data_IF_620617350351
#
_entry.id   IF_620617350351
#
_cell.length_a   1.000
_cell.length_b   1.000
_cell.length_c   1.000
_cell.angle_alpha   90.00
_cell.angle_beta   90.00
_cell.angle_gamma   90.00
#
_symmetry.space_group_name_H-M   'P 1'
#
loop_
_entity.id
_entity.type
_entity.pdbx_description
1 polymer ?
#
# COMPACT_ATOMS: atom_id res chain seq x y z
N UNK A 1 15.18 -20.30 5.20
CA UNK A 1 14.57 -20.13 4.14
C UNK A 1 14.98 -19.16 2.73
N UNK A 2 15.49 -19.43 1.42
CA UNK A 2 16.20 -19.36 0.76
C UNK A 2 15.17 -17.99 0.17
N UNK A 3 15.46 -16.74 0.03
CA UNK A 3 15.04 -15.53 -0.08
C UNK A 3 15.03 -15.57 -1.79
N UNK A 4 13.47 -15.36 -2.04
CA UNK A 4 13.38 -15.51 -3.27
C UNK A 4 12.76 -14.77 -4.05
N UNK A 5 13.66 -13.30 -4.48
CA UNK A 5 13.51 -11.92 -4.96
C UNK A 5 12.35 -11.91 -6.03
N UNK A 6 12.73 -12.87 -7.07
CA UNK A 6 11.46 -13.34 -7.89
C UNK A 6 10.19 -13.15 -7.57
N UNK A 7 9.58 -13.77 -6.80
CA UNK A 7 8.58 -13.48 -5.85
C UNK A 7 8.25 -11.98 -5.78
N UNK A 8 8.72 -11.42 -5.10
CA UNK A 8 9.02 -10.04 -4.64
C UNK A 8 8.13 -8.94 -5.53
N UNK A 9 9.03 -9.29 -6.88
CA UNK A 9 8.74 -8.60 -8.12
C UNK A 9 8.05 -8.72 -8.87
N UNK A 10 7.43 -10.28 -9.11
CA UNK A 10 6.26 -10.65 -9.02
C UNK A 10 4.90 -9.85 -8.77
N UNK A 11 5.14 -10.27 -7.20
CA UNK A 11 3.80 -9.53 -6.31
C UNK A 11 4.19 -7.76 -6.91
N UNK A 12 5.22 -7.19 -6.92
CA UNK A 12 5.45 -5.71 -7.36
C UNK A 12 4.62 -5.45 -8.59
N UNK A 13 4.77 -6.38 -9.82
CA UNK A 13 4.42 -5.87 -11.15
C UNK A 13 2.67 -6.44 -10.59
N UNK A 14 2.57 -7.28 -9.96
CA UNK A 14 0.86 -7.67 -10.17
C UNK A 14 -0.10 -6.00 -9.50
N UNK A 15 0.53 -6.05 -8.34
CA UNK A 15 0.17 -4.53 -7.74
C UNK A 15 0.01 -3.63 -8.49
N UNK A 16 0.82 -2.96 -9.71
CA UNK A 16 1.19 -2.38 -10.34
C UNK A 16 0.12 -2.11 -11.55
N UNK A 17 -0.36 -3.72 -12.14
CA UNK A 17 -1.02 -3.86 -12.89
C UNK A 17 -2.08 -3.67 -12.20
N UNK A 18 -2.51 -4.13 -11.44
CA UNK A 18 -3.94 -3.90 -10.53
C UNK A 18 -4.63 -2.51 -10.72
N UNK A 19 -3.59 -1.05 -9.72
CA UNK A 19 -3.53 -0.05 -10.15
C UNK A 19 -4.08 0.60 -11.19
N UNK A 20 -3.36 0.19 -12.24
CA UNK A 20 -3.03 0.62 -13.68
C UNK A 20 -4.90 0.41 -13.98
N UNK A 21 -5.09 -1.14 -13.60
CA UNK A 21 -6.46 -1.33 -14.06
C UNK A 21 -7.36 -0.36 -13.36
N UNK A 22 -7.85 -0.36 -11.50
CA UNK A 22 -8.35 0.24 -11.24
C UNK A 22 -8.57 1.58 -11.51
N UNK A 23 -7.09 2.47 -12.41
CA UNK A 23 -7.17 3.77 -12.47
C UNK A 23 -7.98 3.93 -14.12
N UNK A 24 -8.65 3.23 -14.47
CA UNK A 24 -9.62 3.57 -15.18
C UNK A 24 -10.98 3.07 -15.06
N UNK A 25 -11.36 2.95 -14.19
CA UNK A 25 -12.85 2.86 -13.41
C UNK A 25 -12.83 4.54 -12.84
N UNK A 26 -14.44 4.36 -13.55
CA UNK A 26 -15.22 5.40 -12.65
C UNK A 26 -16.09 5.13 -11.96
N UNK A 27 -16.10 6.24 -10.96
CA UNK A 27 -17.82 5.76 -9.73
C UNK A 27 -18.39 6.65 -9.62
N UNK A 28 -19.57 6.75 -9.99
CA UNK A 28 -20.90 7.53 -9.54
C UNK A 28 -20.97 8.36 -7.95
N UNK A 29 -22.10 9.17 -7.88
CA UNK A 29 -22.42 9.59 -6.39
C UNK A 29 -23.25 7.81 -6.13
N UNK A 30 -22.50 8.44 -4.20
CA UNK A 30 -22.01 9.58 -3.70
C UNK A 30 -20.54 9.60 -3.25
N UNK A 31 -19.60 8.44 -4.38
CA UNK A 31 -18.20 8.27 -4.15
C UNK A 31 -17.63 9.85 -4.72
N UNK A 32 -17.33 10.22 -3.83
CA UNK A 32 -16.35 11.82 -4.16
C UNK A 32 -14.89 11.36 -4.52
N UNK A 33 -14.29 11.25 -3.76
CA UNK A 33 -13.08 10.84 -3.96
C UNK A 33 -12.12 9.15 -3.76
N UNK A 34 -11.49 8.92 -4.67
CA UNK A 34 -10.85 7.31 -4.13
C UNK A 34 -8.99 7.46 -4.56
N UNK A 35 -8.69 6.72 -3.26
CA UNK A 35 -7.54 6.67 -3.02
C UNK A 35 -6.65 5.31 -3.15
N UNK A 36 -5.50 5.55 -4.00
CA UNK A 36 -5.12 4.27 -4.53
C UNK A 36 -3.90 3.97 -3.58
N UNK A 37 -3.28 3.47 -2.72
CA UNK A 37 -2.44 3.74 -1.64
C UNK A 37 -1.16 3.39 -2.78
N UNK A 38 -0.66 2.25 -3.39
CA UNK A 38 -0.19 1.59 -4.32
C UNK A 38 0.00 2.47 -5.62
N UNK A 39 0.02 3.55 -5.57
CA UNK A 39 0.30 4.79 -6.14
C UNK A 39 1.72 5.38 -5.41
N UNK A 40 1.17 6.40 -4.39
CA UNK A 40 1.38 7.18 -3.86
C UNK A 40 2.60 6.60 -2.72
N UNK A 41 1.89 5.62 -2.04
CA UNK A 41 2.72 5.09 -0.98
C UNK A 41 3.60 3.98 -1.62
N UNK A 42 3.73 3.71 -2.83
CA UNK A 42 3.96 2.89 -3.72
C UNK A 42 5.71 2.23 -3.01
N UNK A 43 6.54 3.43 -2.61
CA UNK A 43 7.78 3.09 -1.72
C UNK A 43 7.63 2.31 -0.77
N UNK A 44 7.12 2.14 0.23
CA UNK A 44 7.15 1.58 1.14
C UNK A 44 5.92 0.46 1.06
N UNK A 45 5.30 0.07 0.27
CA UNK A 45 4.38 -0.60 -0.58
C UNK A 45 5.34 -1.64 -1.32
N UNK A 46 6.72 -1.02 -1.59
CA UNK A 46 7.39 -2.50 -2.59
C UNK A 46 8.33 -2.84 -1.76
N UNK A 47 9.08 -1.62 -0.78
CA UNK A 47 9.81 -2.13 0.53
C UNK A 47 9.03 -3.50 1.20
N UNK A 48 7.75 -3.04 1.71
CA UNK A 48 7.44 -4.15 2.28
C UNK A 48 7.04 -5.81 1.88
N UNK A 49 7.14 -5.57 0.70
CA UNK A 49 7.02 -6.50 -0.51
C UNK A 49 8.53 -7.88 -0.64
N UNK A 50 9.24 -6.26 -0.80
CA UNK A 50 10.87 -7.11 -0.86
C UNK A 50 11.15 -7.59 0.46
N UNK A 51 10.95 -7.13 1.76
CA UNK A 51 11.53 -7.27 3.06
C UNK A 51 10.60 -8.86 3.32
N UNK A 52 9.53 -9.07 3.06
CA UNK A 52 8.48 -10.04 3.91
C UNK A 52 8.04 -11.04 3.01
N UNK A 53 7.91 -10.59 1.59
CA UNK A 53 7.51 -11.18 0.65
C UNK A 53 8.38 -12.12 -0.79
N UNK A 54 9.60 -11.82 -0.12
CA UNK A 54 10.85 -13.06 -0.79
C UNK A 54 10.90 -14.48 -0.43
N UNK A 55 9.82 -15.31 -0.93
CA UNK A 55 9.65 -16.56 -0.55
C UNK A 55 8.61 -17.44 -0.41
N UNK A 56 8.14 -18.27 -1.11
CA UNK A 56 6.44 -18.83 -0.86
C UNK A 56 5.78 -19.15 0.29
N UNK A 57 4.83 -18.23 0.78
CA UNK A 57 4.45 -18.62 2.07
C UNK A 57 2.90 -19.40 1.96
N UNK A 58 2.84 -20.29 2.72
CA UNK A 58 1.66 -21.16 3.14
C UNK A 58 0.40 -20.09 3.84
N UNK A 59 -0.03 -19.56 3.77
CA UNK A 59 -0.83 -19.17 4.43
C UNK A 59 -0.73 -17.61 4.24
N UNK A 60 -2.32 -16.87 3.80
CA UNK A 60 -1.84 -15.37 2.99
C UNK A 60 -3.40 -15.12 4.24
N UNK A 61 -2.84 -14.13 5.04
CA UNK A 61 -3.86 -13.13 5.28
C UNK A 61 -4.26 -11.87 5.01
N UNK A 62 -5.79 -11.90 4.46
CA UNK A 62 -6.26 -11.04 3.44
C UNK A 62 -7.36 -10.17 4.17
N UNK A 63 -7.13 -8.74 3.89
CA UNK A 63 -8.70 -8.14 4.67
C UNK A 63 -9.14 -7.40 3.59
N UNK A 64 -10.04 -6.84 3.46
CA UNK A 64 -10.94 -6.16 2.83
C UNK A 64 -10.16 -4.79 1.94
N UNK A 65 -9.89 -3.88 2.07
CA UNK A 65 -9.65 -2.65 1.47
C UNK A 65 -8.42 -1.87 2.76
N UNK A 66 -7.59 -0.46 2.44
CA UNK A 66 -7.36 0.09 3.25
C UNK A 66 -8.30 0.57 3.92
N UNK A 67 -7.82 0.99 5.21
CA UNK A 67 -8.33 1.72 6.56
C UNK A 67 -7.30 3.31 5.91
N UNK A 68 -8.25 4.36 6.55
CA UNK A 68 -7.95 5.88 6.28
C UNK A 68 -6.56 5.82 7.86
N UNK A 69 -6.55 5.30 8.66
CA UNK A 69 -5.19 5.93 9.45
C UNK A 69 -4.49 4.21 9.33
N UNK A 70 -4.21 3.26 8.61
CA UNK A 70 -3.35 2.45 8.17
C UNK A 70 -2.30 2.23 6.88
N UNK A 71 -3.10 1.65 6.02
CA UNK A 71 -2.40 1.65 4.75
C UNK A 71 -2.68 2.63 3.98
N UNK A 72 -3.58 3.41 3.66
CA UNK A 72 -3.81 4.75 2.97
C UNK A 72 -2.77 5.23 3.88
N UNK A 73 -2.04 5.16 4.62
CA UNK A 73 -1.20 6.26 5.36
C UNK A 73 0.41 5.48 4.89
N UNK A 74 0.53 4.36 5.20
CA UNK A 74 1.65 3.88 5.09
C UNK A 74 1.97 2.78 4.02
N UNK A 75 0.89 2.71 2.99
CA UNK A 75 1.44 1.77 1.68
C UNK A 75 1.11 0.22 2.20
N UNK A 76 1.12 -0.21 3.96
CA UNK A 76 1.47 -1.36 3.95
C UNK A 76 0.23 -2.12 4.71
N UNK A 77 -0.61 -3.14 4.22
CA UNK A 77 -1.00 -4.05 4.65
C UNK A 77 -1.80 -3.78 6.33
N UNK A 78 -2.99 -3.70 6.94
CA UNK A 78 -3.14 -3.61 8.57
C UNK A 78 -1.71 -2.15 8.96
N UNK A 79 -1.62 -1.51 7.91
CA UNK A 79 -0.14 -0.99 8.61
C UNK A 79 -0.58 0.59 9.55
N UNK A 80 -0.99 -0.12 10.39
CA UNK A 80 -0.85 1.42 11.79
C UNK A 80 0.77 1.71 11.57
N UNK A 81 0.98 3.30 12.04
CA UNK A 81 2.40 3.70 11.61
C UNK A 81 3.36 3.38 12.39
N UNK A 82 3.28 3.14 13.62
CA UNK A 82 4.07 2.39 14.85
C UNK A 82 4.46 1.24 14.57
N UNK A 83 3.70 0.42 14.24
CA UNK A 83 4.06 -1.06 13.90
C UNK A 83 4.82 -1.01 12.76
N UNK A 84 4.57 -0.22 11.56
CA UNK A 84 5.19 -0.43 10.39
C UNK A 84 6.86 0.00 10.16
N UNK A 85 7.02 1.63 10.89
CA UNK A 85 7.64 2.08 11.70
C UNK A 85 8.57 1.42 12.45
N UNK A 86 8.18 0.79 13.68
CA UNK A 86 9.25 0.49 14.51
C UNK A 86 9.34 -0.89 14.47
N UNK A 87 8.21 -1.43 14.42
CA UNK A 87 8.64 -3.08 14.51
C UNK A 87 8.72 -3.62 13.09
N UNK A 88 8.41 -3.23 11.99
CA UNK A 88 8.64 -3.57 9.89
C UNK A 88 9.57 -2.85 9.83
N UNK A 89 10.76 -1.75 10.48
CA UNK A 89 11.38 -1.09 10.03
C UNK A 89 11.47 -0.36 8.61
N UNK A 90 10.06 0.01 8.14
CA UNK A 90 9.86 0.79 6.97
C UNK A 90 9.29 2.08 7.37
N UNK A 91 10.21 2.81 6.51
CA UNK A 91 9.81 4.62 6.48
C UNK A 91 10.60 5.12 5.19
N UNK A 92 9.52 4.94 4.61
CA UNK A 92 9.60 5.62 2.75
C UNK A 92 8.83 6.47 2.49
N UNK A 93 8.64 7.41 1.40
CA UNK A 93 8.67 8.41 1.37
C UNK A 93 6.73 8.16 0.54
N UNK A 94 6.01 9.23 1.58
CA UNK A 94 4.57 8.91 1.01
C UNK A 94 3.99 9.82 -0.26
N UNK A 95 3.58 10.34 -0.95
CA UNK A 95 3.16 11.23 -2.18
C UNK A 95 1.71 11.15 -1.56
N UNK A 96 1.07 12.34 -2.02
CA UNK A 96 -0.11 13.11 -1.80
C UNK A 96 -1.15 12.16 -3.43
N UNK A 97 -2.02 11.88 -3.11
CA UNK A 97 -2.74 11.47 -3.92
C UNK A 97 -3.20 12.17 -5.11
N UNK A 98 -3.67 12.91 -6.33
CA UNK A 98 -3.98 13.69 -7.30
C UNK A 98 -4.83 14.72 -6.80
N UNK A 99 -6.27 13.55 -6.51
CA UNK A 99 -7.27 15.30 -5.33
C UNK A 99 -7.42 14.37 -4.38
N UNK A 100 -6.79 14.88 -2.71
CA UNK A 100 -7.30 15.26 -2.13
C UNK A 100 -8.42 15.20 -1.30
N UNK A 101 -9.13 14.72 -0.12
CA UNK A 101 -10.21 14.72 0.49
C UNK A 101 -9.72 15.56 1.52
N UNK A 102 -9.60 16.66 1.92
CA UNK A 102 -9.75 17.70 2.89
C UNK A 102 -9.75 17.01 4.66
N UNK A 103 -10.87 16.01 4.74
CA UNK A 103 -11.18 15.40 5.96
C UNK A 103 -10.39 14.32 5.84
N UNK A 104 -9.50 13.72 4.95
CA UNK A 104 -8.75 12.64 5.03
C UNK A 104 -7.42 12.78 4.52
N UNK A 105 -6.94 13.71 4.91
CA UNK A 105 -5.14 13.89 4.60
C UNK A 105 -4.59 12.74 4.57
N UNK A 106 -3.24 12.52 3.80
CA UNK A 106 -2.50 11.90 3.89
C UNK A 106 -1.15 12.25 4.57
N UNK A 107 -0.68 12.52 5.75
CA UNK A 107 0.34 13.01 6.29
C UNK A 107 1.55 11.79 6.42
N UNK A 108 1.15 10.49 5.97
CA UNK A 108 2.18 9.22 5.57
C UNK A 108 2.48 8.67 6.98
N UNK A 109 3.78 8.87 7.16
CA UNK A 109 4.51 8.53 8.49
C UNK A 109 4.19 9.41 10.11
N UNK A 110 4.15 10.89 9.45
CA UNK A 110 3.55 11.89 10.32
C UNK A 110 1.85 11.13 10.71
N UNK A 111 1.60 10.93 10.49
CA UNK A 111 -0.35 10.21 10.62
C UNK A 111 -0.22 10.25 12.30
#
# INVERSE_FOLDING_TARGET
MERDHRIAETLTAAARQLSARLATLSFAPPVSHTYDPLTYAREPHESYLRRYAAGRRRVVFLGMNPGPFGMVQSGVPFGEIAAVRDWLGIECAVRKPALENPWRPIEGFAC
#
